data_IF_206938046814
#
_entry.id   IF_206938046814
#
_cell.length_a   1.000
_cell.length_b   1.000
_cell.length_c   1.000
_cell.angle_alpha   90.00
_cell.angle_beta   90.00
_cell.angle_gamma   90.00
#
_symmetry.space_group_name_H-M   'P 1'
#
loop_
_entity.id
_entity.type
_entity.pdbx_description
1 polymer ?
#
# COMPACT_ATOMS: atom_id res chain seq x y z
N UNK A 1 10.64 -15.35 -20.05
CA UNK A 1 10.30 -13.51 -19.38
C UNK A 1 11.25 -13.19 -19.16
N UNK A 2 11.98 -11.98 -19.22
CA UNK A 2 13.10 -11.49 -18.02
C UNK A 2 12.18 -10.23 -17.00
N UNK A 3 11.71 -10.91 -16.36
CA UNK A 3 11.83 -9.76 -15.39
C UNK A 3 12.55 -8.93 -14.61
N UNK A 4 13.51 -9.02 -14.65
CA UNK A 4 14.80 -8.84 -13.49
C UNK A 4 15.11 -7.35 -14.36
N UNK A 5 15.24 -7.00 -15.91
CA UNK A 5 15.28 -5.67 -16.03
C UNK A 5 14.19 -4.86 -16.60
N UNK A 6 12.93 -4.87 -15.95
CA UNK A 6 11.58 -3.91 -16.22
C UNK A 6 10.83 -3.81 -14.64
N UNK A 7 11.30 -3.95 -13.70
CA UNK A 7 10.81 -4.19 -12.51
C UNK A 7 11.59 -2.71 -11.59
N UNK A 8 10.59 -1.39 -11.18
CA UNK A 8 11.27 -0.67 -10.48
C UNK A 8 11.48 -1.30 -8.81
N UNK A 9 10.78 -2.56 -8.70
CA UNK A 9 11.27 -2.79 -7.26
C UNK A 9 12.28 -3.82 -7.08
N UNK A 10 13.49 -3.11 -6.35
CA UNK A 10 14.72 -3.57 -6.27
C UNK A 10 15.23 -4.97 -5.38
N UNK A 11 13.79 -4.62 -4.20
CA UNK A 11 13.64 -5.99 -3.40
C UNK A 11 13.30 -7.59 -4.21
N UNK A 12 12.14 -6.99 -5.22
CA UNK A 12 11.92 -7.75 -6.02
C UNK A 12 12.66 -8.85 -6.97
N UNK A 13 13.23 -8.17 -7.48
CA UNK A 13 14.25 -7.99 -8.61
C UNK A 13 15.66 -9.05 -7.94
N UNK A 14 15.94 -8.65 -6.36
CA UNK A 14 17.30 -9.34 -5.87
C UNK A 14 16.81 -10.54 -5.74
N UNK A 15 15.52 -10.80 -5.18
CA UNK A 15 15.00 -12.25 -4.90
C UNK A 15 14.90 -13.04 -5.89
N UNK A 16 14.27 -12.19 -6.63
CA UNK A 16 13.89 -13.16 -7.91
C UNK A 16 15.38 -13.65 -8.61
N UNK A 17 16.20 -12.93 -8.80
CA UNK A 17 17.81 -13.38 -9.10
C UNK A 17 18.53 -14.47 -8.33
N UNK A 18 18.10 -14.45 -6.79
CA UNK A 18 18.55 -15.25 -6.20
C UNK A 18 18.08 -17.06 -6.09
N UNK A 19 16.88 -16.87 -6.40
CA UNK A 19 16.13 -17.92 -7.08
C UNK A 19 15.94 -18.78 -8.55
N UNK A 20 16.90 -18.01 -9.52
CA UNK A 20 17.19 -18.08 -10.71
C UNK A 20 18.37 -18.83 -10.48
N UNK A 21 19.09 -18.29 -9.67
CA UNK A 21 20.55 -18.81 -9.88
C UNK A 21 20.20 -20.05 -8.87
N UNK A 22 19.76 -20.47 -7.83
CA UNK A 22 19.41 -21.33 -7.48
C UNK A 22 18.67 -22.78 -8.25
N UNK A 23 17.76 -22.37 -8.59
CA UNK A 23 16.95 -23.10 -10.46
C UNK A 23 18.26 -23.40 -11.33
N UNK A 24 19.12 -22.48 -11.73
CA UNK A 24 20.22 -22.55 -11.96
C UNK A 24 21.36 -23.80 -11.78
N UNK A 25 21.15 -24.18 -10.89
CA UNK A 25 21.68 -25.47 -9.78
C UNK A 25 22.82 -24.80 -8.75
N UNK A 26 22.92 -23.77 -8.60
CA UNK A 26 23.91 -23.05 -7.45
C UNK A 26 23.20 -23.24 -6.55
N UNK A 27 24.18 -23.43 -5.50
CA UNK A 27 24.18 -23.65 -3.88
C UNK A 27 23.65 -22.37 -3.56
N UNK A 28 23.02 -22.39 -2.32
CA UNK A 28 22.27 -21.71 -1.50
C UNK A 28 22.94 -20.58 -0.93
N UNK A 29 24.69 -21.51 -0.71
CA UNK A 29 25.94 -20.77 -0.26
C UNK A 29 26.42 -19.92 -1.26
N UNK A 30 26.59 -20.04 -2.99
CA UNK A 30 27.26 -19.44 -3.37
C UNK A 30 26.32 -18.32 -3.58
N UNK A 31 24.80 -18.87 -4.04
CA UNK A 31 24.09 -17.29 -4.49
C UNK A 31 24.32 -15.82 -3.19
N UNK A 32 24.31 -16.87 -2.16
CA UNK A 32 24.64 -15.83 -0.76
C UNK A 32 25.51 -14.89 -0.82
N UNK A 33 26.82 -15.84 -1.46
CA UNK A 33 27.84 -14.59 -1.66
C UNK A 33 27.78 -13.59 -2.92
N UNK A 34 27.22 -14.45 -4.18
CA UNK A 34 27.28 -13.42 -5.32
C UNK A 34 26.92 -12.59 -4.76
N UNK A 35 25.13 -12.29 -4.24
CA UNK A 35 24.16 -11.42 -4.30
C UNK A 35 24.53 -10.69 -2.72
N UNK A 36 25.07 -11.17 -2.26
CA UNK A 36 26.12 -10.36 -0.84
C UNK A 36 24.32 -9.92 0.21
N UNK A 37 24.06 -11.31 0.24
CA UNK A 37 22.96 -11.64 1.16
C UNK A 37 22.58 -12.65 1.93
N UNK A 38 22.69 -12.81 3.31
CA UNK A 38 22.45 -13.93 4.46
C UNK A 38 21.84 -15.28 3.59
N UNK A 39 22.61 -16.02 4.16
CA UNK A 39 21.99 -17.53 3.70
C UNK A 39 20.85 -17.82 4.13
N UNK A 40 19.97 -17.10 5.15
CA UNK A 40 18.50 -17.25 5.91
C UNK A 40 17.95 -16.19 4.76
N UNK A 41 18.63 -15.33 4.49
CA UNK A 41 17.30 -14.45 3.32
C UNK A 41 17.21 -15.63 1.82
N UNK A 42 18.14 -15.94 1.22
CA UNK A 42 18.10 -16.79 0.06
C UNK A 42 17.43 -17.62 0.70
N UNK A 43 17.26 -18.48 1.62
CA UNK A 43 16.61 -19.44 1.99
C UNK A 43 14.96 -19.55 1.89
N UNK A 44 14.81 -18.25 2.43
CA UNK A 44 13.29 -17.86 2.59
C UNK A 44 12.53 -17.02 1.10
N UNK A 45 13.65 -16.40 0.41
CA UNK A 45 12.91 -16.46 -0.84
C UNK A 45 12.75 -17.30 -1.79
N UNK A 46 13.77 -18.69 -1.44
CA UNK A 46 13.30 -19.53 -2.38
C UNK A 46 12.28 -20.63 -1.60
N UNK A 47 12.04 -20.35 -0.63
CA UNK A 47 10.79 -21.46 0.28
C UNK A 47 9.26 -20.38 -0.25
N UNK A 48 9.81 -18.86 -0.26
CA UNK A 48 8.46 -18.13 -0.50
C UNK A 48 8.04 -18.19 -2.41
N UNK A 49 9.28 -18.01 -3.15
CA UNK A 49 8.88 -18.67 -4.38
C UNK A 49 7.74 -20.48 -4.71
N UNK A 50 9.02 -21.54 -3.98
CA UNK A 50 8.28 -22.62 -3.84
C UNK A 50 6.87 -22.74 -3.36
N UNK A 51 6.34 -21.62 -2.91
CA UNK A 51 4.86 -21.68 -2.26
C UNK A 51 4.01 -21.04 -2.92
N UNK A 52 4.52 -20.06 -3.74
CA UNK A 52 3.41 -18.90 -3.96
C UNK A 52 4.14 -18.68 -5.33
N UNK A 53 4.99 -18.71 -5.64
CA UNK A 53 5.46 -18.69 -7.21
C UNK A 53 6.21 -16.92 -7.39
N UNK A 54 6.65 -16.17 -8.35
CA UNK A 54 6.53 -14.97 -8.60
C UNK A 54 5.43 -13.81 -7.50
N UNK A 55 4.58 -14.46 -7.05
CA UNK A 55 3.62 -13.80 -5.96
C UNK A 55 4.48 -13.97 -4.34
N UNK A 56 4.84 -14.81 -4.04
CA UNK A 56 5.26 -14.86 -2.94
C UNK A 56 6.59 -13.89 -2.73
N UNK A 57 7.13 -13.51 -4.08
CA UNK A 57 8.69 -12.43 -3.89
C UNK A 57 8.16 -11.18 -3.89
N UNK A 58 7.26 -10.99 -3.79
CA UNK A 58 6.26 -9.46 -3.81
C UNK A 58 6.50 -9.09 -2.47
N UNK A 59 7.46 -7.76 -2.17
CA UNK A 59 7.43 -7.29 -1.32
C UNK A 59 6.17 -6.86 -0.63
N UNK A 60 5.78 -7.44 0.53
CA UNK A 60 4.35 -6.50 1.53
C UNK A 60 5.20 -5.53 1.71
N UNK A 61 4.90 -4.08 1.49
CA UNK A 61 5.33 -2.99 1.76
C UNK A 61 5.60 -2.63 3.00
N UNK A 62 6.42 -2.20 3.52
CA UNK A 62 7.40 -1.89 4.65
C UNK A 62 6.40 -0.83 6.10
N UNK A 63 6.44 -1.59 6.56
CA UNK A 63 5.60 -0.77 8.00
C UNK A 63 4.08 -1.51 8.40
N UNK A 64 3.91 -1.08 9.66
CA UNK A 64 2.13 -1.64 9.96
C UNK A 64 1.58 -1.32 8.78
N UNK A 65 0.70 -2.07 8.37
CA UNK A 65 -0.76 -1.91 7.54
C UNK A 65 -1.49 -1.13 8.05
N UNK A 66 -1.79 0.39 7.19
CA UNK A 66 -2.66 1.49 7.69
C UNK A 66 -4.37 1.03 8.62
N UNK A 67 -4.19 1.27 10.17
CA UNK A 67 -5.18 0.57 10.58
C UNK A 67 -6.61 1.23 10.49
N UNK A 68 -7.04 2.24 9.57
CA UNK A 68 -7.87 3.10 9.41
C UNK A 68 -8.26 2.16 7.81
N UNK A 69 -9.55 1.91 7.75
CA UNK A 69 -10.29 1.62 6.33
C UNK A 69 -10.23 2.68 5.20
N UNK A 70 -8.52 3.09 4.96
CA UNK A 70 -8.69 4.58 4.18
C UNK A 70 -9.02 4.75 2.87
N UNK A 71 -8.81 3.06 2.34
CA UNK A 71 -9.44 2.92 0.89
C UNK A 71 -11.51 3.44 1.01
N UNK A 72 -12.40 2.59 1.82
CA UNK A 72 -13.26 2.83 2.45
C UNK A 72 -13.76 4.48 2.35
N UNK A 73 -12.97 4.77 3.47
CA UNK A 73 -13.36 6.47 3.59
C UNK A 73 -13.01 7.51 2.50
N UNK A 74 -12.23 7.06 1.63
CA UNK A 74 -11.58 7.80 0.15
C UNK A 74 -12.99 8.00 -0.47
N UNK A 75 -13.62 6.68 -0.36
CA UNK A 75 -14.71 6.43 -1.81
C UNK A 75 -15.52 7.27 -1.23
N UNK A 76 -15.88 6.74 0.22
CA UNK A 76 -16.94 7.62 0.46
C UNK A 76 -16.82 9.18 0.40
N UNK A 77 -15.91 9.53 0.73
CA UNK A 77 -15.51 11.16 0.85
C UNK A 77 -15.73 11.68 -0.82
N UNK A 78 -15.24 10.94 -1.68
CA UNK A 78 -15.43 10.96 -3.06
C UNK A 78 -16.54 10.99 -3.72
N UNK A 79 -17.61 10.25 -3.24
CA UNK A 79 -19.35 10.41 -3.46
C UNK A 79 -19.50 11.53 -2.71
N UNK A 80 -19.35 12.30 -1.66
CA UNK A 80 -20.15 13.15 -0.44
C UNK A 80 -19.39 14.58 -1.47
N UNK A 81 -18.74 14.33 -2.27
CA UNK A 81 -17.84 15.66 -2.91
C UNK A 81 -18.90 15.70 -4.25
N UNK A 82 -19.55 14.83 -4.68
CA UNK A 82 -20.82 15.09 -5.85
C UNK A 82 -21.89 15.78 -5.43
N UNK A 83 -21.92 15.77 -4.11
CA UNK A 83 -23.07 16.13 -3.20
C UNK A 83 -22.54 17.88 -2.61
N UNK A 84 -23.83 19.02 -2.61
CA UNK A 84 -23.61 20.07 -2.55
C UNK A 84 -24.05 19.93 -0.61
N UNK A 85 -23.27 20.32 0.21
CA UNK A 85 -23.71 19.89 1.79
C UNK A 85 -24.86 20.57 2.12
N UNK A 86 -25.64 21.18 1.18
CA UNK A 86 -26.93 22.03 1.72
C UNK A 86 -27.83 21.34 1.01
N UNK A 87 -27.40 20.38 0.22
CA UNK A 87 -28.93 19.30 -0.02
C UNK A 87 -29.05 18.27 0.66
N UNK A 88 -27.72 17.92 1.40
CA UNK A 88 -28.09 17.35 3.47
C UNK A 88 -28.04 17.94 4.29
N UNK A 89 -28.80 19.04 4.15
CA UNK A 89 -29.52 20.18 5.11
C UNK A 89 -28.04 20.86 6.31
N UNK A 90 -27.02 20.67 5.47
CA UNK A 90 -25.81 21.95 6.07
C UNK A 90 -26.14 23.16 5.72
N UNK A 91 -25.81 23.82 6.95
CA UNK A 91 -25.87 25.57 6.05
C UNK A 91 -24.50 26.09 5.87
N UNK A 92 -23.96 24.95 5.29
CA UNK A 92 -22.06 25.48 4.71
C UNK A 92 -22.52 25.08 3.24
N UNK A 93 -21.77 26.37 2.50
CA UNK A 93 -21.74 26.08 1.07
C UNK A 93 -21.07 24.71 0.60
N UNK A 94 -19.42 24.58 1.33
CA UNK A 94 -18.49 24.35 0.66
C UNK A 94 -18.46 22.88 1.90
N UNK A 95 -17.89 21.93 1.62
CA UNK A 95 -16.88 20.61 2.07
C UNK A 95 -15.79 21.32 3.04
N UNK A 96 -15.68 21.13 4.53
CA UNK A 96 -14.94 21.19 5.21
C UNK A 96 -14.28 20.15 5.93
N UNK A 97 -12.94 20.02 6.45
CA UNK A 97 -12.39 18.62 7.10
C UNK A 97 -12.97 18.39 8.07
N UNK A 98 -13.80 19.29 9.23
CA UNK A 98 -14.45 19.46 10.35
C UNK A 98 -15.68 18.31 9.89
N UNK A 99 -16.45 19.32 8.70
CA UNK A 99 -17.98 18.48 7.78
C UNK A 99 -18.00 16.93 7.80
N UNK A 100 -16.61 16.65 6.90
CA UNK A 100 -16.56 15.33 6.45
C UNK A 100 -16.30 14.51 8.62
N UNK A 101 -15.28 14.75 9.34
CA UNK A 101 -15.33 14.23 10.24
C UNK A 101 -16.66 13.97 11.10
N UNK A 102 -17.03 15.04 11.16
CA UNK A 102 -18.58 14.68 11.70
C UNK A 102 -19.61 13.51 10.87
N UNK A 103 -19.34 14.19 9.61
CA UNK A 103 -20.19 12.89 8.56
C UNK A 103 -19.95 11.38 9.05
N UNK A 104 -18.83 11.37 8.61
CA UNK A 104 -18.24 9.73 9.19
C UNK A 104 -18.35 9.35 10.34
N UNK A 105 -18.60 10.27 11.73
CA UNK A 105 -18.53 9.60 12.73
C UNK A 105 -20.53 9.33 13.16
N UNK A 106 -21.25 9.84 12.30
CA UNK A 106 -22.68 10.20 12.44
C UNK A 106 -22.77 8.73 11.69
N UNK A 107 -22.57 9.04 10.39
CA UNK A 107 -23.20 7.78 9.60
C UNK A 107 -22.45 6.23 9.62
N UNK A 108 -21.57 6.07 10.12
CA UNK A 108 -20.60 5.26 10.04
C UNK A 108 -19.56 4.75 11.14
N UNK A 109 -19.90 5.83 12.51
CA UNK A 109 -19.08 5.68 13.41
C UNK A 109 -17.71 5.64 13.56
N UNK A 110 -17.18 6.21 12.31
CA UNK A 110 -15.57 6.26 12.21
C UNK A 110 -15.16 7.41 12.74
N UNK A 111 -14.19 7.22 13.89
CA UNK A 111 -13.74 8.39 14.88
C UNK A 111 -12.19 8.71 13.64
N UNK A 112 -12.35 9.56 13.12
CA UNK A 112 -11.23 10.42 12.35
C UNK A 112 -10.98 11.37 12.82
N UNK A 113 -9.88 11.57 13.28
CA UNK A 113 -9.25 12.94 13.63
C UNK A 113 -8.61 14.03 12.27
N UNK A 114 -9.28 15.58 12.88
CA UNK A 114 -9.29 16.49 11.45
C UNK A 114 -8.03 16.72 10.66
N UNK A 115 -6.89 16.20 11.47
CA UNK A 115 -5.70 16.44 11.02
C UNK A 115 -5.09 15.44 9.89
N UNK A 116 -6.04 14.11 10.26
CA UNK A 116 -5.63 12.43 9.11
C UNK A 116 -6.32 12.92 8.18
N UNK A 117 -7.85 13.27 8.46
CA UNK A 117 -8.24 13.44 6.77
C UNK A 117 -7.99 14.98 6.11
N UNK A 118 -7.16 15.83 7.04
CA UNK A 118 -6.43 16.58 5.65
C UNK A 118 -5.28 16.57 5.60
N UNK A 119 -4.33 15.60 5.78
CA UNK A 119 -3.39 14.45 5.06
C UNK A 119 -4.01 13.85 4.55
N UNK A 120 -5.22 13.40 4.29
CA UNK A 120 -5.33 12.39 3.28
C UNK A 120 -6.66 12.92 1.67
N UNK A 121 -6.83 14.50 2.07
CA UNK A 121 -7.83 14.99 1.10
C UNK A 121 -6.75 15.42 -0.49
N UNK A 122 -5.57 15.65 -0.16
CA UNK A 122 -4.99 15.77 -1.31
C UNK A 122 -4.78 14.93 -2.07
N UNK A 123 -4.70 13.75 -1.47
CA UNK A 123 -4.14 12.14 -2.27
C UNK A 123 -5.65 11.78 -3.17
N UNK A 124 -6.96 12.34 -2.39
CA UNK A 124 -8.24 12.45 -3.35
C UNK A 124 -8.21 13.67 -4.71
N UNK A 125 -6.92 14.26 -4.50
CA UNK A 125 -7.66 15.37 -5.35
C UNK A 125 -8.53 16.51 -4.68
N UNK A 126 -8.49 16.62 -3.19
CA UNK A 126 -9.15 18.03 -2.66
C UNK A 126 -7.83 19.29 -2.48
N UNK A 127 -7.90 20.08 -3.05
CA UNK A 127 -7.20 21.18 -2.48
C UNK A 127 -7.85 21.71 -1.37
N UNK A 128 -7.22 21.51 -0.04
CA UNK A 128 -7.92 22.91 0.64
C UNK A 128 -7.58 23.90 0.43
N UNK A 129 -8.26 24.98 0.51
CA UNK A 129 -8.47 26.39 0.79
C UNK A 129 -8.83 26.77 2.28
#
# INVERSE_FOLDING_TARGET
KKIVHKTLDKDLCRSANAVLLVLKGETKSQVARVLQAGRSSVNRWVTWYEAAGIDGLKTKGAGRPPSQPKGFICGVLKLLVNHVPRTLGYQRSRWSSELFALLLQKHYSILIHISTLRRWLPTGGFVGR
#
